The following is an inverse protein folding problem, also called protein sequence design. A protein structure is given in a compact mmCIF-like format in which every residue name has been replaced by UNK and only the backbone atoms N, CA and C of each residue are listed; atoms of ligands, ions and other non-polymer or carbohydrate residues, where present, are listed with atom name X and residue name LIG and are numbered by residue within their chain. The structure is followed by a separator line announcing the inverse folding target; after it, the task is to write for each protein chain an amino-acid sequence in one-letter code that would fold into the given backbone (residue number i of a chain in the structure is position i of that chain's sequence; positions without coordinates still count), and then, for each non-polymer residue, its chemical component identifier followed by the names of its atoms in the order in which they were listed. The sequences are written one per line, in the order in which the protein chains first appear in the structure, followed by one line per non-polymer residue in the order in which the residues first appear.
data_IF_917753594357
#
_entry.id   IF_917753594357
#
_cell.length_a   1.000
_cell.length_b   1.000
_cell.length_c   1.000
_cell.angle_alpha   90.00
_cell.angle_beta   90.00
_cell.angle_gamma   90.00
#
_symmetry.space_group_name_H-M   'P 1'
#
loop_
_entity.id
_entity.type
_entity.pdbx_description
1 polymer ?
#
# COMPACT_ATOMS: atom_id res chain seq x y z
N UNK A 1 39.17 4.01 26.68
CA UNK A 1 38.27 5.06 25.91
C UNK A 1 37.69 4.24 24.79
N UNK A 2 36.92 3.66 25.31
CA UNK A 2 35.72 3.00 23.52
C UNK A 2 35.44 3.87 22.78
N UNK A 3 36.11 3.70 21.23
CA UNK A 3 35.65 4.59 20.21
C UNK A 3 33.92 4.44 19.69
N UNK A 4 33.09 5.08 19.84
CA UNK A 4 31.66 5.37 19.32
C UNK A 4 32.11 5.38 17.96
N UNK A 5 31.90 3.98 17.08
CA UNK A 5 31.71 3.86 15.34
C UNK A 5 30.59 4.74 14.91
N UNK A 6 30.92 5.96 14.43
CA UNK A 6 29.28 6.30 13.94
C UNK A 6 29.08 5.65 12.73
N UNK A 7 27.88 4.68 12.94
CA UNK A 7 27.06 3.95 11.78
C UNK A 7 26.46 5.33 11.00
N UNK A 8 27.68 5.87 10.04
CA UNK A 8 26.77 6.40 8.99
C UNK A 8 25.49 5.18 8.00
N UNK A 9 24.52 5.47 8.45
CA UNK A 9 23.45 4.39 7.84
C UNK A 9 22.91 5.51 7.00
N UNK A 10 23.69 4.80 5.78
CA UNK A 10 23.43 5.29 4.31
C UNK A 10 21.93 4.24 4.12
N UNK A 11 20.97 4.67 4.80
CA UNK A 11 19.85 3.68 4.94
C UNK A 11 18.81 3.68 3.67
N UNK A 12 19.35 2.74 2.37
CA UNK A 12 18.26 2.52 1.79
C UNK A 12 17.37 1.95 2.38
N UNK A 13 15.87 2.96 2.15
CA UNK A 13 15.11 2.64 2.96
C UNK A 13 14.68 0.89 2.91
N UNK A 14 14.68 0.39 4.02
CA UNK A 14 14.25 -1.30 4.08
C UNK A 14 13.07 -1.26 3.95
N UNK A 15 12.54 -1.49 2.65
CA UNK A 15 11.19 -1.34 1.66
C UNK A 15 10.73 -2.94 2.72
N UNK A 16 9.54 -2.63 3.60
CA UNK A 16 8.94 -3.71 4.25
C UNK A 16 8.66 -4.73 3.87
N UNK A 17 8.20 -4.41 2.28
CA UNK A 17 8.08 -5.97 1.53
C UNK A 17 8.81 -5.59 -0.06
N UNK A 18 8.99 -6.91 -0.49
CA UNK A 18 10.07 -7.20 -1.52
C UNK A 18 8.55 -6.26 -2.68
N UNK A 19 9.61 -5.92 -3.94
CA UNK A 19 8.75 -5.71 -5.00
C UNK A 19 7.71 -6.74 -5.64
N UNK A 20 7.79 -8.14 -5.50
CA UNK A 20 7.51 -9.28 -5.41
C UNK A 20 6.25 -9.40 -4.64
N UNK A 21 6.72 -9.21 -3.62
CA UNK A 21 5.79 -9.25 -2.99
C UNK A 21 4.63 -8.58 -2.94
N UNK A 22 4.40 -7.02 -3.34
CA UNK A 22 3.54 -6.08 -4.03
C UNK A 22 3.40 -6.62 -5.47
N UNK A 23 3.77 -6.93 -6.29
CA UNK A 23 2.73 -7.73 -7.01
C UNK A 23 2.22 -8.72 -6.85
N UNK A 24 2.23 -9.53 -6.24
CA UNK A 24 1.32 -10.61 -5.65
C UNK A 24 0.51 -9.90 -4.77
N UNK A 25 0.46 -8.80 -3.98
CA UNK A 25 -0.66 -8.16 -3.87
C UNK A 25 -1.47 -7.48 -4.40
N UNK A 26 -1.25 -7.02 -5.29
CA UNK A 26 -1.66 -6.03 -6.32
C UNK A 26 -2.45 -7.35 -7.18
N UNK A 27 -1.70 -9.06 -7.79
CA UNK A 27 -2.38 -9.70 -8.31
C UNK A 27 -3.63 -10.58 -7.89
N UNK A 28 -3.62 -10.28 -6.52
CA UNK A 28 -4.58 -11.36 -5.34
C UNK A 28 -5.90 -10.32 -5.66
N UNK A 29 -5.72 -8.80 -5.66
CA UNK A 29 -6.62 -7.60 -5.88
C UNK A 29 -7.13 -8.01 -6.98
N UNK A 30 -6.71 -8.20 -8.26
CA UNK A 30 -6.89 -7.67 -9.29
C UNK A 30 -7.75 -9.29 -10.18
N UNK A 31 -7.13 -10.19 -9.34
CA UNK A 31 -7.89 -11.39 -9.80
C UNK A 31 -9.29 -11.11 -8.73
N UNK A 32 -9.71 -10.74 -8.35
CA UNK A 32 -11.08 -10.68 -8.15
C UNK A 32 -12.20 -9.58 -8.72
N UNK A 33 -12.37 -9.67 -9.32
CA UNK A 33 -13.61 -8.46 -9.90
C UNK A 33 -14.15 -7.56 -8.45
N UNK A 34 -14.79 -8.67 -7.61
CA UNK A 34 -15.40 -8.24 -6.93
C UNK A 34 -14.82 -7.10 -5.96
N UNK A 35 -13.88 -7.63 -5.51
CA UNK A 35 -12.62 -7.03 -4.89
C UNK A 35 -12.60 -5.71 -5.05
N UNK A 36 -12.02 -5.93 -7.10
CA UNK A 36 -12.09 -4.44 -7.42
C UNK A 36 -13.10 -3.39 -7.82
N UNK A 37 -14.51 -4.08 -7.69
CA UNK A 37 -15.36 -3.21 -7.87
C UNK A 37 -15.98 -2.68 -6.43
N UNK A 38 -15.41 -3.07 -5.42
CA UNK A 38 -15.85 -2.72 -4.24
C UNK A 38 -14.57 -1.47 -3.71
N UNK A 39 -13.55 -1.57 -4.65
CA UNK A 39 -12.67 -1.04 -3.93
C UNK A 39 -12.63 0.21 -4.21
N UNK A 40 -13.04 -0.08 -5.92
CA UNK A 40 -13.29 1.42 -6.79
C UNK A 40 -14.61 1.91 -7.14
N UNK A 41 -15.46 1.39 -5.83
CA UNK A 41 -16.74 1.91 -5.94
C UNK A 41 -16.92 3.77 -5.61
N UNK A 42 -17.94 4.26 -6.42
CA UNK A 42 -17.67 5.98 -6.20
C UNK A 42 -17.94 6.44 -5.02
N UNK A 43 -18.21 5.76 -4.03
CA UNK A 43 -18.37 6.62 -2.35
C UNK A 43 -16.86 6.53 -1.82
N UNK A 44 -16.22 5.88 -2.68
CA UNK A 44 -14.52 6.09 -2.22
C UNK A 44 -13.62 6.91 -2.91
N UNK A 45 -13.82 7.42 -3.40
CA UNK A 45 -13.55 8.85 -4.31
C UNK A 45 -12.26 8.67 -4.77
N UNK A 46 -11.85 7.64 -5.44
CA UNK A 46 -10.85 6.86 -6.36
C UNK A 46 -10.41 6.88 -7.66
N UNK A 47 -11.32 8.17 -8.35
CA UNK A 47 -11.86 7.96 -9.60
C UNK A 47 -10.42 9.16 -10.04
N UNK A 48 -9.92 10.64 -9.46
CA UNK A 48 -8.97 11.40 -9.99
C UNK A 48 -7.92 11.25 -9.55
N UNK A 49 -7.77 9.56 -8.88
CA UNK A 49 -6.46 8.88 -8.76
C UNK A 49 -6.40 8.02 -9.69
N UNK A 50 -7.32 7.33 -10.15
CA UNK A 50 -7.22 6.52 -10.69
C UNK A 50 -6.61 6.72 -12.36
N UNK A 51 -7.51 7.78 -12.81
CA UNK A 51 -7.48 8.99 -14.05
C UNK A 51 -6.13 9.39 -13.94
N UNK A 52 -5.24 9.72 -12.64
CA UNK A 52 -3.80 10.28 -12.64
C UNK A 52 -2.68 9.51 -12.38
N UNK A 53 -3.46 8.27 -12.36
CA UNK A 53 -2.20 7.00 -12.05
C UNK A 53 -2.31 6.05 -13.07
N UNK A 54 -3.57 6.00 -14.46
CA UNK A 54 -3.23 5.47 -15.80
C UNK A 54 -4.58 4.34 -15.08
N UNK A 55 -4.97 3.47 -14.04
CA UNK A 55 -5.94 2.62 -14.18
C UNK A 55 -5.93 2.22 -12.66
N UNK A 56 -6.80 1.04 -12.19
CA UNK A 56 -7.02 0.66 -11.34
C UNK A 56 -6.09 -0.24 -10.70
N UNK A 57 -5.08 -1.30 -11.59
CA UNK A 57 -3.95 -1.51 -10.81
C UNK A 57 -2.86 -0.73 -10.59
N UNK A 58 -2.68 -0.04 -11.60
CA UNK A 58 -1.15 1.22 -10.95
C UNK A 58 -1.70 2.04 -9.56
N UNK A 59 -2.93 2.16 -9.71
CA UNK A 59 -3.52 3.02 -8.17
C UNK A 59 -3.23 2.09 -7.08
N UNK A 60 -3.44 0.54 -7.15
CA UNK A 60 -3.22 -0.31 -5.80
C UNK A 60 -1.32 -0.38 -5.90
N UNK A 61 -0.84 -0.66 -7.07
CA UNK A 61 0.30 -0.82 -7.06
C UNK A 61 1.21 0.52 -6.38
N UNK A 62 0.65 1.51 -6.83
CA UNK A 62 1.31 3.25 -5.87
C UNK A 62 1.11 3.20 -4.40
N UNK A 63 -0.45 2.94 -4.00
CA UNK A 63 -0.67 2.42 -2.99
C UNK A 63 -0.19 1.63 -1.89
N UNK A 64 -0.08 0.39 -2.79
CA UNK A 64 1.01 -0.28 -1.87
C UNK A 64 2.66 -0.28 -1.49
N UNK A 65 2.77 0.71 -2.41
CA UNK A 65 3.99 0.89 -2.30
C UNK A 65 4.31 2.50 -1.58
N UNK A 66 3.37 3.36 -1.18
CA UNK A 66 3.32 4.14 -0.69
C UNK A 66 2.93 3.72 0.96
N UNK A 67 2.31 2.97 1.24
CA UNK A 67 2.20 1.72 1.97
C UNK A 67 3.08 1.07 3.16
N UNK A 68 4.78 1.12 2.04
CA UNK A 68 5.25 0.16 2.13
C UNK A 68 6.52 0.44 3.69
N UNK A 69 6.51 -0.20 4.35
CA UNK A 69 6.97 0.38 5.58
C UNK A 69 6.11 1.00 7.22
N UNK A 70 4.74 1.02 6.55
CA UNK A 70 3.83 1.63 7.24
C UNK A 70 2.59 0.46 7.64
N UNK A 71 2.90 -0.23 6.89
CA UNK A 71 1.81 -1.68 7.33
C UNK A 71 2.56 -2.70 8.79
N UNK A 72 1.35 -3.52 10.00
CA UNK A 72 1.94 -4.58 10.53
C UNK A 72 2.51 -5.17 9.40
N UNK A 73 3.79 -6.32 10.19
CA UNK A 73 3.56 -7.24 10.12
C UNK A 73 3.38 -8.42 9.65
N UNK A 74 2.21 -8.44 10.04
CA UNK A 74 1.39 -9.35 10.22
C UNK A 74 0.01 -9.05 10.60
N UNK A 75 -1.59 -9.44 10.24
CA UNK A 75 -2.86 -8.39 10.90
C UNK A 75 -3.22 -7.65 10.29
N UNK A 76 -4.62 -7.29 10.74
CA UNK A 76 -5.30 -6.45 10.14
C UNK A 76 -4.79 -5.20 10.34
N UNK A 77 -5.30 -4.40 9.66
CA UNK A 77 -4.69 -2.44 9.74
C UNK A 77 -5.96 -1.97 9.16
N UNK A 78 -6.42 -1.09 10.11
CA UNK A 78 -7.77 -0.26 9.73
C UNK A 78 -6.83 1.80 9.74
N UNK A 79 -7.43 1.90 8.84
CA UNK A 79 -7.42 3.32 8.33
C UNK A 79 -5.36 3.84 8.34
N UNK A 80 -5.05 3.08 7.71
CA UNK A 80 -3.87 3.05 7.47
C UNK A 80 -3.41 4.74 6.65
N UNK A 81 -3.37 6.26 6.98
CA UNK A 81 -3.22 6.95 5.96
C UNK A 81 -1.78 6.66 5.13
N UNK A 82 -1.77 6.98 3.65
CA UNK A 82 -0.61 7.08 2.92
C UNK A 82 -1.16 8.18 1.90
N UNK A 83 0.20 9.31 1.68
CA UNK A 83 -0.04 9.97 0.64
C UNK A 83 0.31 9.76 -0.81
N UNK A 84 -0.49 10.03 -1.57
CA UNK A 84 -0.62 9.13 -3.10
C UNK A 84 -0.50 10.29 -4.00
N UNK A 85 0.11 11.22 -4.78
CA UNK A 85 -0.47 11.72 -5.52
C UNK A 85 -0.89 12.98 -5.29
N UNK A 86 -0.32 13.42 -3.88
CA UNK A 86 -1.09 14.83 -3.08
C UNK A 86 -2.21 14.44 -2.33
N UNK A 87 -2.70 13.32 -2.54
CA UNK A 87 -4.02 12.75 -1.94
C UNK A 87 -3.69 11.91 -0.95
N UNK A 88 -4.71 12.06 0.89
CA UNK A 88 -4.28 11.21 1.35
C UNK A 88 -5.11 9.98 1.60
N UNK A 89 -5.13 8.68 1.22
CA UNK A 89 -5.37 7.50 0.85
C UNK A 89 -5.29 6.98 2.46
N UNK A 90 -6.71 6.34 2.82
CA UNK A 90 -6.99 5.49 3.91
C UNK A 90 -7.32 4.04 3.80
N UNK A 91 -6.82 3.34 3.92
CA UNK A 91 -6.25 1.88 3.81
C UNK A 91 -6.83 1.01 5.05
N UNK A 92 -7.56 -0.16 4.34
CA UNK A 92 -8.02 -1.21 5.48
C UNK A 92 -7.73 -2.34 4.60
N UNK A 93 -7.26 -3.26 5.57
CA UNK A 93 -7.12 -4.75 4.98
C UNK A 93 -6.29 -5.55 6.04
N UNK A 94 -5.25 -6.54 5.52
CA UNK A 94 -4.89 -7.29 6.53
C UNK A 94 -3.56 -8.23 5.49
N UNK A 95 -2.34 -8.30 6.16
CA UNK A 95 -0.96 -8.73 5.89
C UNK A 95 -1.39 -10.59 6.32
N UNK A 96 -1.35 -10.94 5.37
CA UNK A 96 -1.78 -12.87 5.55
C UNK A 96 -0.59 -13.07 4.82
N UNK A 97 0.22 -14.06 5.88
CA UNK A 97 1.61 -14.76 5.13
C UNK A 97 2.43 -13.71 4.66
N UNK A 98 2.44 -12.31 5.40
CA UNK A 98 4.03 -11.65 4.55
C UNK A 98 3.26 -10.65 3.81
N UNK A 99 2.05 -11.05 3.07
CA UNK A 99 1.54 -10.34 1.88
C UNK A 99 0.66 -9.11 2.66
N UNK A 100 0.59 -8.56 2.41
CA UNK A 100 -0.41 -7.27 2.29
C UNK A 100 -1.62 -7.27 1.11
N UNK A 101 -2.68 -7.70 1.99
CA UNK A 101 -4.54 -7.69 1.05
C UNK A 101 -4.70 -6.38 1.29
N UNK A 102 -5.65 -5.73 0.14
CA UNK A 102 -6.03 -4.40 0.91
C UNK A 102 -7.92 -5.00 0.21
N UNK A 103 -8.23 -4.64 1.45
CA UNK A 103 -10.16 -5.04 1.60
C UNK A 103 -10.60 -3.95 1.02
N UNK A 104 -10.80 -2.54 1.58
CA UNK A 104 -10.88 -1.41 1.05
C UNK A 104 -9.55 -0.20 1.38
N UNK A 105 -9.87 0.96 -0.03
CA UNK A 105 -9.51 2.35 0.14
C UNK A 105 -10.07 3.55 -0.05
N UNK A 106 -10.30 4.79 0.22
CA UNK A 106 -10.81 5.80 -0.21
C UNK A 106 -10.23 6.63 0.46
N UNK A 107 -10.34 8.49 -0.11
CA UNK A 107 -10.05 9.23 0.48
C UNK A 107 -11.30 10.00 1.13
N UNK A 108 -11.18 10.43 2.27
CA UNK A 108 -11.78 11.37 2.57
C UNK A 108 -12.15 12.95 2.20
#
# INVERSE_FOLDING_TARGET
VRVSRAVKSSTKLISQFSTSTIDEAVGLVMKNSNDVKHIFAAKHNLGPLVNKLGGQENTIRTVLNAANGKLPASGVFNNIPVNVGGQTIFLRGNVINGVPRICTMFIK
#
